data_IF_661344111219
#
_entry.id   IF_661344111219
#
_cell.length_a   1.000
_cell.length_b   1.000
_cell.length_c   1.000
_cell.angle_alpha   90.00
_cell.angle_beta   90.00
_cell.angle_gamma   90.00
#
_symmetry.space_group_name_H-M   'P 1'
#
loop_
_entity.id
_entity.type
_entity.pdbx_description
1 polymer ?
#
# COMPACT_ATOMS: atom_id res chain seq x y z
N UNK A 1 29.37 20.75 9.71
CA UNK A 1 30.78 20.25 9.18
C UNK A 1 30.19 18.86 10.16
N UNK A 2 29.38 17.71 9.64
CA UNK A 2 29.42 16.50 9.99
C UNK A 2 28.73 16.10 8.57
N UNK A 3 29.56 15.47 7.67
CA UNK A 3 28.84 14.75 6.53
C UNK A 3 29.29 13.31 6.87
N UNK A 4 28.27 12.65 6.52
CA UNK A 4 27.85 11.08 6.92
C UNK A 4 27.71 10.68 5.40
N UNK A 5 28.56 9.83 4.75
CA UNK A 5 28.35 9.56 3.30
C UNK A 5 27.16 8.39 4.02
N UNK A 6 26.24 8.58 2.76
CA UNK A 6 24.92 7.66 2.56
C UNK A 6 25.84 6.53 1.62
N UNK A 7 26.33 5.19 2.18
CA UNK A 7 26.53 3.95 1.88
C UNK A 7 26.03 3.57 0.45
N UNK A 8 26.78 3.87 -0.67
CA UNK A 8 26.60 3.39 -1.45
C UNK A 8 26.34 1.56 -1.08
N UNK A 9 24.77 1.09 -1.51
CA UNK A 9 24.65 -0.17 -2.23
C UNK A 9 25.55 -1.26 -2.93
N UNK A 10 26.50 -1.45 -2.15
CA UNK A 10 27.27 -2.38 -2.43
C UNK A 10 26.71 -3.40 -3.55
N UNK A 11 26.95 -3.17 -4.91
CA UNK A 11 26.73 -4.33 -6.03
C UNK A 11 27.36 -5.25 -5.87
N UNK A 12 26.89 -7.01 -6.07
CA UNK A 12 28.04 -7.62 -5.89
C UNK A 12 29.16 -7.59 -6.57
N UNK A 13 30.30 -7.52 -5.92
CA UNK A 13 31.44 -8.00 -6.26
C UNK A 13 31.75 -8.76 -7.74
N UNK A 14 32.24 -8.01 -8.30
CA UNK A 14 32.97 -8.71 -9.81
C UNK A 14 33.63 -9.75 -9.61
N UNK A 15 32.68 -10.79 -10.07
CA UNK A 15 33.93 -12.26 -10.22
C UNK A 15 34.97 -11.95 -11.38
N UNK A 16 35.29 -12.35 -12.21
CA UNK A 16 36.75 -12.35 -12.96
C UNK A 16 35.74 -13.38 -13.69
N UNK A 17 35.52 -13.14 -14.94
CA UNK A 17 35.00 -13.84 -16.27
C UNK A 17 35.65 -14.98 -16.21
N UNK A 18 35.49 -16.51 -16.34
CA UNK A 18 35.79 -17.64 -17.43
C UNK A 18 36.45 -17.13 -18.31
N UNK A 19 37.65 -17.80 -18.49
CA UNK A 19 38.19 -17.65 -20.39
C UNK A 19 37.60 -18.71 -21.34
N UNK A 20 37.47 -17.59 -22.60
CA UNK A 20 36.44 -17.48 -23.67
C UNK A 20 37.27 -19.12 -24.62
N UNK A 21 36.14 -19.85 -24.44
CA UNK A 21 36.32 -21.53 -25.56
C UNK A 21 36.59 -20.41 -26.99
N UNK A 22 37.57 -21.01 -27.94
CA UNK A 22 37.71 -20.71 -28.96
C UNK A 22 36.82 -21.19 -29.92
N UNK A 23 36.38 -19.94 -30.68
CA UNK A 23 35.10 -20.17 -31.41
C UNK A 23 35.11 -21.16 -32.54
N UNK A 24 33.98 -21.98 -32.13
CA UNK A 24 33.61 -23.00 -32.92
C UNK A 24 32.66 -22.72 -33.54
N UNK A 25 32.97 -22.97 -35.24
CA UNK A 25 32.30 -22.58 -36.42
C UNK A 25 30.56 -22.54 -36.06
N UNK A 26 29.96 -21.34 -36.40
CA UNK A 26 28.75 -21.46 -36.19
C UNK A 26 28.47 -22.12 -37.65
N UNK A 27 27.05 -23.18 -37.88
CA UNK A 27 26.68 -23.36 -38.97
C UNK A 27 25.56 -22.26 -40.05
N UNK A 28 25.94 -22.10 -40.79
CA UNK A 28 25.00 -20.90 -41.55
C UNK A 28 23.98 -21.52 -42.22
N UNK A 29 22.72 -20.98 -41.96
CA UNK A 29 21.47 -21.20 -41.87
C UNK A 29 21.16 -20.57 -43.36
N UNK A 30 20.50 -20.93 -44.26
CA UNK A 30 20.04 -19.98 -45.55
C UNK A 30 19.33 -19.10 -45.68
N UNK A 31 18.74 -18.68 -44.10
CA UNK A 31 17.32 -18.00 -44.20
C UNK A 31 17.31 -16.71 -43.80
N UNK A 32 17.60 -15.46 -44.17
CA UNK A 32 17.27 -14.39 -43.15
C UNK A 32 15.93 -13.68 -42.41
N UNK A 33 15.37 -14.13 -41.91
CA UNK A 33 14.30 -13.54 -41.00
C UNK A 33 14.44 -12.34 -40.28
N UNK A 34 14.11 -11.33 -40.20
CA UNK A 34 14.61 -9.82 -39.78
C UNK A 34 13.80 -10.15 -38.36
N UNK A 35 14.69 -10.58 -37.28
CA UNK A 35 14.57 -10.40 -36.06
C UNK A 35 14.66 -9.08 -35.25
N UNK A 36 13.62 -8.19 -35.22
CA UNK A 36 13.90 -6.99 -34.28
C UNK A 36 15.71 -7.22 -33.61
N UNK A 37 16.66 -6.32 -33.66
CA UNK A 37 17.53 -6.34 -33.26
C UNK A 37 16.74 -5.20 -31.80
N UNK A 38 17.04 -5.99 -30.86
CA UNK A 38 16.66 -4.66 -29.72
C UNK A 38 18.24 -4.37 -29.07
N UNK A 39 18.72 -3.51 -29.47
CA UNK A 39 20.29 -2.88 -28.55
C UNK A 39 20.37 -3.19 -27.51
N UNK A 40 21.07 -4.43 -27.06
CA UNK A 40 21.52 -4.84 -25.49
C UNK A 40 21.93 -4.11 -25.09
N UNK A 41 21.46 -3.14 -24.38
CA UNK A 41 22.40 -2.27 -23.61
C UNK A 41 21.82 -0.47 -23.68
N UNK A 42 20.63 -0.60 -23.99
CA UNK A 42 19.78 0.90 -23.98
C UNK A 42 18.85 0.66 -23.05
N UNK A 43 18.66 0.57 -21.77
CA UNK A 43 17.62 0.72 -20.85
C UNK A 43 17.73 2.82 -20.51
N UNK A 44 16.62 2.81 -21.60
CA UNK A 44 16.95 4.83 -21.37
C UNK A 44 15.98 4.90 -19.85
N UNK A 45 17.12 5.33 -18.87
CA UNK A 45 16.37 5.51 -17.78
C UNK A 45 15.98 7.14 -18.25
N UNK A 46 15.03 7.27 -18.02
CA UNK A 46 14.14 7.91 -18.70
C UNK A 46 14.29 9.00 -17.69
N UNK A 47 15.15 10.77 -18.26
CA UNK A 47 15.31 11.43 -17.42
C UNK A 47 14.28 12.18 -16.45
N UNK A 48 15.09 11.80 -14.96
CA UNK A 48 13.21 12.84 -14.07
C UNK A 48 13.15 14.37 -14.33
N UNK A 49 11.61 14.59 -14.63
CA UNK A 49 11.08 15.72 -14.63
C UNK A 49 11.48 16.60 -13.99
N UNK A 50 11.43 17.72 -14.46
CA UNK A 50 11.89 18.73 -13.06
C UNK A 50 11.02 18.98 -12.26
N UNK A 51 9.20 18.77 -12.10
CA UNK A 51 8.54 17.84 -10.87
C UNK A 51 9.05 17.19 -10.35
N UNK A 52 9.39 15.66 -10.56
CA UNK A 52 10.51 14.61 -9.68
C UNK A 52 11.98 15.16 -8.74
N UNK A 53 12.91 16.24 -9.96
CA UNK A 53 13.31 16.65 -8.87
C UNK A 53 13.27 17.89 -7.87
N UNK A 54 12.11 18.54 -8.23
CA UNK A 54 11.86 19.69 -7.09
C UNK A 54 11.22 18.19 -5.99
N UNK A 55 10.41 17.42 -6.29
CA UNK A 55 9.89 16.90 -5.28
C UNK A 55 10.69 15.75 -4.40
N UNK A 56 12.16 15.17 -4.99
CA UNK A 56 12.91 14.51 -4.90
C UNK A 56 14.04 15.83 -3.66
N UNK A 57 14.27 16.58 -4.40
CA UNK A 57 15.29 17.64 -3.54
C UNK A 57 14.26 18.47 -2.31
N UNK A 58 12.95 17.98 -2.20
CA UNK A 58 12.10 18.74 -1.09
C UNK A 58 12.85 17.44 -0.07
N UNK A 59 12.73 16.28 -0.35
CA UNK A 59 12.32 15.14 0.19
C UNK A 59 14.28 14.88 1.00
N UNK A 60 14.81 15.48 0.32
CA UNK A 60 16.50 15.06 0.47
C UNK A 60 17.01 15.90 1.76
N UNK A 61 16.09 17.39 1.57
CA UNK A 61 16.27 18.52 2.79
C UNK A 61 15.65 18.01 3.71
N UNK A 62 14.21 17.58 4.03
CA UNK A 62 13.46 17.10 4.82
C UNK A 62 13.94 16.14 5.92
N UNK A 63 14.00 16.57 7.04
CA UNK A 63 14.69 16.15 8.57
C UNK A 63 13.79 14.38 8.33
N UNK A 64 14.74 13.30 8.60
CA UNK A 64 13.97 12.15 8.81
C UNK A 64 12.49 11.87 8.89
N UNK A 65 12.53 12.51 10.31
CA UNK A 65 11.06 12.79 11.00
C UNK A 65 9.88 13.26 10.18
N UNK A 66 10.16 13.97 9.50
CA UNK A 66 9.59 14.75 8.61
C UNK A 66 7.95 13.62 7.81
N UNK A 67 8.75 13.04 7.59
CA UNK A 67 7.83 11.80 6.38
C UNK A 67 6.84 10.64 7.27
N UNK A 68 7.15 10.49 8.26
CA UNK A 68 6.45 9.79 9.68
C UNK A 68 5.29 10.57 10.05
N UNK A 69 5.59 11.75 10.21
CA UNK A 69 4.63 12.78 11.03
C UNK A 69 4.02 13.18 9.90
N UNK A 70 4.46 13.79 8.34
CA UNK A 70 3.28 14.06 7.14
C UNK A 70 2.14 12.47 7.17
N UNK A 71 3.07 11.51 7.16
CA UNK A 71 1.75 10.19 7.24
C UNK A 71 1.07 10.15 8.87
N UNK A 72 1.41 10.46 9.92
CA UNK A 72 1.01 10.58 10.79
C UNK A 72 -0.40 11.83 10.72
N UNK A 73 -0.12 12.86 10.17
CA UNK A 73 -1.11 13.93 9.75
C UNK A 73 -1.99 13.84 9.04
N UNK A 74 -1.78 13.00 7.64
CA UNK A 74 -2.69 12.74 7.09
C UNK A 74 -3.82 11.37 7.55
N UNK A 75 -3.09 10.61 8.39
CA UNK A 75 -4.05 9.72 9.20
C UNK A 75 -5.17 10.61 10.04
N UNK A 76 -4.18 11.36 10.97
CA UNK A 76 -4.94 12.31 11.81
C UNK A 76 -5.99 13.40 11.10
N UNK A 77 -5.86 13.17 10.04
CA UNK A 77 -7.22 14.45 9.42
C UNK A 77 -8.28 13.59 9.05
N UNK A 78 -7.91 11.91 8.15
CA UNK A 78 -8.56 10.99 7.65
C UNK A 78 -9.47 10.64 9.69
N UNK A 79 -8.97 10.41 10.57
CA UNK A 79 -10.14 10.51 11.77
C UNK A 79 -10.63 11.78 12.27
N UNK A 80 -9.85 13.02 12.25
CA UNK A 80 -10.52 13.96 12.72
C UNK A 80 -11.94 13.99 11.66
N UNK A 81 -11.85 14.22 10.31
CA UNK A 81 -12.62 13.54 9.57
C UNK A 81 -14.25 12.79 9.91
N UNK A 82 -13.89 11.80 9.91
CA UNK A 82 -14.76 10.67 10.79
C UNK A 82 -15.09 10.82 11.84
N UNK A 83 -14.66 11.46 12.96
CA UNK A 83 -15.37 12.41 13.60
C UNK A 83 -16.23 13.57 13.89
N UNK A 84 -16.09 14.31 12.90
CA UNK A 84 -16.26 15.40 12.41
C UNK A 84 -17.73 14.96 11.71
N UNK A 85 -17.62 14.09 10.81
CA UNK A 85 -19.06 13.93 9.89
C UNK A 85 -19.81 12.53 10.46
N UNK A 86 -19.75 12.27 11.77
CA UNK A 86 -20.79 11.25 12.58
C UNK A 86 -21.24 10.52 11.07
N UNK A 87 -20.41 8.93 11.17
CA UNK A 87 -20.91 8.35 9.94
C UNK A 87 -21.81 7.34 10.18
N UNK A 88 -22.06 7.17 11.99
CA UNK A 88 -22.98 6.44 12.35
C UNK A 88 -24.15 7.12 12.37
N UNK A 89 -25.06 8.58 12.32
CA UNK A 89 -26.06 9.11 12.68
C UNK A 89 -26.46 9.20 11.48
N UNK A 90 -26.58 9.03 9.95
CA UNK A 90 -26.97 8.88 8.87
C UNK A 90 -28.63 8.59 9.07
N UNK A 91 -29.80 9.32 9.15
CA UNK A 91 -30.79 9.11 9.23
C UNK A 91 -31.33 8.39 8.10
N UNK A 92 -32.54 7.39 7.93
CA UNK A 92 -32.52 6.58 6.78
C UNK A 92 -32.61 7.08 5.39
N UNK A 93 -33.18 8.43 5.59
CA UNK A 93 -33.74 9.48 4.36
C UNK A 93 -32.26 10.96 4.72
N UNK A 94 -31.30 10.12 4.86
CA UNK A 94 -30.20 10.97 4.91
C UNK A 94 -29.49 11.10 3.63
N UNK A 95 -28.92 11.83 3.08
CA UNK A 95 -27.99 11.03 1.87
C UNK A 95 -26.59 10.57 2.05
N UNK A 96 -26.58 9.67 1.29
CA UNK A 96 -25.63 8.79 2.02
C UNK A 96 -23.96 9.21 1.47
N UNK A 97 -23.36 9.68 2.48
CA UNK A 97 -21.80 10.45 2.39
C UNK A 97 -20.67 9.94 1.23
N UNK A 98 -21.32 8.45 0.97
CA UNK A 98 -20.77 7.37 -0.18
C UNK A 98 -21.27 8.28 -1.65
N UNK A 99 -20.22 8.22 -2.42
CA UNK A 99 -20.51 8.62 -3.98
C UNK A 99 -21.16 7.03 -4.62
N UNK A 100 -20.21 6.02 -4.36
CA UNK A 100 -20.67 4.57 -4.57
C UNK A 100 -22.14 4.00 -4.41
N UNK A 101 -22.15 4.57 -2.86
CA UNK A 101 -24.11 4.17 -2.65
C UNK A 101 -25.05 4.67 -3.07
N UNK A 102 -24.75 6.27 -3.11
CA UNK A 102 -25.72 7.05 -4.22
C UNK A 102 -25.54 6.83 -5.41
N UNK A 103 -24.51 6.27 -6.41
CA UNK A 103 -24.91 5.96 -7.78
C UNK A 103 -24.86 4.72 -7.89
N UNK A 104 -24.96 3.35 -6.68
CA UNK A 104 -24.99 1.61 -7.26
C UNK A 104 -25.73 1.06 -6.32
N UNK A 105 -25.73 2.17 -5.14
CA UNK A 105 -26.62 1.11 -3.93
C UNK A 105 -26.03 -0.01 -3.51
N UNK A 106 -24.65 -0.08 -3.50
CA UNK A 106 -23.86 -1.17 -3.32
C UNK A 106 -23.09 -0.40 -2.06
N UNK A 107 -23.09 -1.10 -0.77
CA UNK A 107 -21.78 -1.09 0.42
C UNK A 107 -20.72 -0.92 0.07
N UNK A 108 -19.88 -0.35 -0.16
CA UNK A 108 -18.64 -0.24 -0.53
C UNK A 108 -17.64 -0.28 1.16
N UNK A 109 -16.41 -1.39 1.14
CA UNK A 109 -15.92 -1.63 2.17
C UNK A 109 -15.08 -0.56 2.93
N UNK A 110 -14.99 0.95 2.13
CA UNK A 110 -14.57 1.54 2.61
C UNK A 110 -15.14 2.36 3.66
N UNK A 111 -16.76 2.71 3.52
CA UNK A 111 -18.18 3.02 3.96
C UNK A 111 -18.17 2.46 4.97
N UNK A 112 -18.33 1.36 5.35
CA UNK A 112 -17.96 0.33 6.54
C UNK A 112 -17.05 0.59 7.66
N UNK A 113 -15.56 0.60 6.78
CA UNK A 113 -14.33 1.09 7.47
C UNK A 113 -14.88 2.15 8.31
N UNK A 114 -14.80 3.52 7.84
CA UNK A 114 -15.47 4.82 8.18
C UNK A 114 -16.05 4.47 9.64
N UNK A 115 -17.27 4.09 9.55
CA UNK A 115 -17.92 3.48 10.37
C UNK A 115 -17.65 2.48 11.40
N UNK A 116 -16.70 1.44 11.17
CA UNK A 116 -16.13 0.72 12.34
C UNK A 116 -14.66 1.28 12.73
N UNK A 117 -14.38 2.60 12.16
CA UNK A 117 -13.05 3.21 12.50
C UNK A 117 -13.75 4.27 13.51
N UNK A 118 -14.61 4.98 13.49
CA UNK A 118 -15.67 5.64 14.42
C UNK A 118 -16.37 4.66 16.24
N UNK A 119 -16.70 3.72 15.96
CA UNK A 119 -16.67 2.90 17.14
C UNK A 119 -15.42 2.43 17.43
N UNK A 120 -14.15 2.36 17.24
CA UNK A 120 -12.89 1.51 17.43
C UNK A 120 -12.55 3.16 18.64
N UNK A 121 -12.52 3.96 17.50
CA UNK A 121 -12.13 4.98 18.32
C UNK A 121 -13.15 5.68 20.22
N UNK A 122 -14.53 5.11 19.73
CA UNK A 122 -15.40 5.18 21.00
C UNK A 122 -14.92 3.83 21.64
N UNK A 123 -14.09 2.74 21.34
CA UNK A 123 -13.80 1.92 22.40
C UNK A 123 -14.80 0.67 21.97
N UNK A 124 -15.92 0.72 21.26
CA UNK A 124 -16.91 -0.11 21.08
C UNK A 124 -16.60 -0.71 20.27
N UNK A 125 -15.60 -2.12 20.09
CA UNK A 125 -15.44 -3.25 19.60
C UNK A 125 -16.38 -3.76 18.77
N UNK A 126 -17.45 -4.61 19.88
CA UNK A 126 -18.46 -5.29 18.95
C UNK A 126 -19.75 -4.28 18.25
N UNK A 127 -19.88 -3.37 18.51
CA UNK A 127 -20.17 -2.46 16.80
C UNK A 127 -19.34 -2.17 16.23
N UNK A 128 -18.00 -1.79 16.06
CA UNK A 128 -16.94 -1.93 14.99
C UNK A 128 -16.79 -3.42 14.01
N UNK A 129 -16.80 -4.33 15.01
CA UNK A 129 -16.72 -6.10 14.41
C UNK A 129 -17.94 -6.16 13.48
N UNK A 130 -19.25 -5.85 14.22
CA UNK A 130 -20.56 -5.78 12.89
C UNK A 130 -20.85 -5.04 11.57
N UNK A 131 -19.70 -3.59 11.69
CA UNK A 131 -18.98 -2.85 10.47
C UNK A 131 -18.41 -3.54 9.35
N UNK A 132 -17.11 -3.75 10.41
CA UNK A 132 -16.30 -3.81 9.43
C UNK A 132 -15.49 -5.10 9.70
N UNK A 133 -15.38 -6.51 10.60
CA UNK A 133 -15.06 -7.62 10.59
C UNK A 133 -13.35 -7.49 10.35
N UNK A 134 -13.22 -7.79 9.45
CA UNK A 134 -11.60 -7.51 8.70
C UNK A 134 -10.62 -6.68 8.53
N UNK A 135 -11.69 -5.15 9.09
CA UNK A 135 -10.88 -4.00 9.26
C UNK A 135 -10.16 -3.76 11.15
N UNK A 136 -11.02 -4.24 11.79
CA UNK A 136 -10.87 -5.13 13.35
C UNK A 136 -10.01 -5.65 13.22
N UNK A 137 -9.91 -6.72 12.66
CA UNK A 137 -9.09 -7.65 12.67
C UNK A 137 -7.39 -7.00 12.15
N UNK A 138 -7.51 -6.50 11.10
CA UNK A 138 -6.21 -6.08 10.42
C UNK A 138 -5.40 -4.49 10.81
N UNK A 139 -6.48 -4.14 11.91
CA UNK A 139 -5.94 -2.99 12.43
C UNK A 139 -4.64 -2.64 13.33
N UNK A 140 -4.76 -3.82 14.35
CA UNK A 140 -3.81 -3.97 15.02
C UNK A 140 -2.05 -4.38 14.51
N UNK A 141 -2.54 -5.13 13.21
CA UNK A 141 -1.29 -5.19 12.22
C UNK A 141 -0.51 -3.81 11.58
N UNK A 142 -1.53 -3.16 11.06
CA UNK A 142 -1.25 -2.08 10.50
C UNK A 142 -1.11 -0.74 11.37
N UNK A 143 -1.30 -0.58 12.78
CA UNK A 143 -0.73 0.53 13.57
C UNK A 143 0.77 -0.33 14.00
N UNK A 144 1.40 -1.58 14.36
CA UNK A 144 1.87 -2.12 14.15
C UNK A 144 3.13 -1.87 13.71
N UNK A 145 2.69 -2.21 12.52
CA UNK A 145 3.92 -1.87 10.28
C UNK A 145 3.83 -0.01 10.92
N UNK A 146 2.61 0.60 10.57
CA UNK A 146 2.99 2.04 10.82
C UNK A 146 4.16 2.53 11.83
N UNK A 147 4.19 2.03 13.07
CA UNK A 147 4.41 2.52 14.03
C UNK A 147 5.90 1.54 13.86
N UNK A 148 6.60 0.76 13.24
CA UNK A 148 7.81 0.06 13.05
C UNK A 148 8.35 0.80 12.23
N UNK A 149 7.49 1.05 10.83
CA UNK A 149 8.04 1.81 9.87
C UNK A 149 8.53 3.08 10.62
N UNK A 150 7.73 3.81 11.46
CA UNK A 150 7.91 5.25 11.63
C UNK A 150 8.81 5.47 12.55
N UNK A 151 9.29 4.51 13.69
CA UNK A 151 10.51 4.54 14.42
C UNK A 151 11.44 3.85 13.71
N UNK A 152 12.03 3.47 12.47
CA UNK A 152 12.77 3.63 12.05
C UNK A 152 12.99 4.35 11.08
N UNK A 153 12.52 5.11 10.33
CA UNK A 153 12.56 6.27 9.89
C UNK A 153 12.72 7.45 11.04
N UNK A 154 12.45 7.93 11.74
CA UNK A 154 12.65 8.80 12.54
C UNK A 154 13.21 8.23 13.47
N UNK A 155 13.89 7.04 14.25
CA UNK A 155 14.69 7.12 14.90
C UNK A 155 15.43 6.03 14.73
N UNK A 156 15.55 5.52 13.57
CA UNK A 156 16.41 4.29 13.76
C UNK A 156 16.59 3.22 14.05
N UNK A 157 14.84 3.24 14.81
CA UNK A 157 15.12 2.06 15.18
C UNK A 157 14.36 0.69 14.77
N UNK A 158 15.30 -0.28 15.07
CA UNK A 158 14.75 -1.41 14.26
C UNK A 158 13.63 -2.49 14.71
N UNK A 159 12.63 -2.23 14.94
CA UNK A 159 11.54 -2.96 15.65
C UNK A 159 11.57 -4.11 15.09
N UNK A 160 11.29 -5.79 15.14
CA UNK A 160 10.77 -6.80 14.94
C UNK A 160 9.91 -6.68 13.42
N UNK A 161 10.50 -6.80 12.37
CA UNK A 161 9.94 -7.36 10.98
C UNK A 161 9.06 -8.22 11.06
N UNK A 162 7.81 -8.32 11.23
CA UNK A 162 6.98 -8.95 10.81
C UNK A 162 6.80 -9.05 9.33
N UNK A 163 7.40 -9.86 8.85
CA UNK A 163 7.41 -11.08 8.06
C UNK A 163 5.92 -11.44 7.25
N UNK A 164 5.46 -9.97 6.30
CA UNK A 164 4.55 -10.46 5.47
C UNK A 164 4.32 -11.16 4.18
N UNK A 165 4.19 -12.76 4.32
CA UNK A 165 4.51 -13.13 3.47
C UNK A 165 3.64 -12.37 2.12
N UNK A 166 3.57 -12.61 1.12
CA UNK A 166 2.57 -12.56 -0.74
C UNK A 166 1.90 -13.21 -0.37
N UNK A 167 1.96 -14.50 -0.25
CA UNK A 167 1.01 -15.42 0.02
C UNK A 167 -0.17 -14.62 1.09
N UNK A 168 0.25 -14.56 2.30
CA UNK A 168 -0.76 -14.15 3.40
C UNK A 168 -1.47 -12.25 2.98
N UNK A 169 -0.88 -11.46 2.47
CA UNK A 169 -1.05 -10.04 1.33
C UNK A 169 -2.50 -10.65 0.17
N UNK A 170 -1.81 -11.72 -0.55
CA UNK A 170 -2.55 -12.11 -1.37
C UNK A 170 -3.73 -12.85 -0.83
N UNK A 171 -4.11 -13.42 0.31
CA UNK A 171 -5.01 -14.09 1.27
C UNK A 171 -6.07 -13.52 1.59
N UNK A 172 -5.05 -12.17 2.33
CA UNK A 172 -5.97 -10.94 3.33
C UNK A 172 -6.87 -10.53 2.00
N UNK A 173 -6.16 -10.22 0.38
CA UNK A 173 -7.18 -8.96 -0.38
C UNK A 173 -8.10 -10.18 -0.99
N UNK A 174 -7.97 -11.38 -0.97
CA UNK A 174 -9.13 -12.78 -1.32
C UNK A 174 -10.24 -12.65 -0.57
N UNK A 175 -9.93 -12.55 0.25
CA UNK A 175 -11.03 -12.24 1.94
C UNK A 175 -11.44 -11.25 1.73
N UNK A 176 -10.66 -9.93 1.72
CA UNK A 176 -11.54 -8.91 1.98
C UNK A 176 -11.99 -8.33 0.84
N UNK A 177 -11.75 -9.44 -0.60
CA UNK A 177 -12.83 -9.43 -2.05
C UNK A 177 -13.70 -10.13 -1.69
N UNK A 178 -13.57 -11.20 -1.34
CA UNK A 178 -14.79 -12.08 -0.67
C UNK A 178 -15.97 -11.63 -0.03
N UNK A 179 -15.31 -11.42 1.53
CA UNK A 179 -16.29 -10.51 1.99
C UNK A 179 -16.98 -9.05 1.95
N UNK A 180 -16.52 -8.05 1.03
CA UNK A 180 -17.03 -6.98 -0.21
C UNK A 180 -18.28 -8.14 -1.05
N UNK A 181 -17.96 -8.61 -1.28
CA UNK A 181 -19.22 -9.60 -2.42
C UNK A 181 -20.23 -10.20 -1.66
N UNK A 182 -20.01 -10.78 -0.37
CA UNK A 182 -20.43 -12.00 0.62
C UNK A 182 -21.69 -10.54 1.00
N UNK A 183 -20.72 -8.86 1.60
CA UNK A 183 -21.96 -7.98 2.31
C UNK A 183 -22.95 -7.84 1.16
N UNK A 184 -23.04 -7.56 0.29
CA UNK A 184 -23.95 -7.31 -1.02
C UNK A 184 -24.67 -8.13 -1.38
N UNK A 185 -25.01 -9.80 -0.48
CA UNK A 185 -25.55 -10.35 -1.28
C UNK A 185 -27.32 -10.07 -0.37
N UNK A 186 -28.24 -10.40 -1.09
CA UNK A 186 -29.20 -10.03 -0.54
C UNK A 186 -29.85 -11.23 0.17
N UNK A 187 -29.58 -12.28 0.29
CA UNK A 187 -29.79 -13.49 1.13
C UNK A 187 -29.42 -13.83 2.34
N UNK A 188 -30.28 -14.36 3.28
CA UNK A 188 -29.73 -14.61 4.87
C UNK A 188 -28.41 -15.81 4.65
N UNK A 189 -27.51 -15.49 5.44
CA UNK A 189 -27.49 -14.49 6.92
C UNK A 189 -27.12 -13.27 6.20
N UNK A 190 -26.09 -13.00 5.08
CA UNK A 190 -25.46 -11.55 4.52
C UNK A 190 -26.29 -10.40 4.95
N UNK A 191 -28.05 -10.17 4.97
CA UNK A 191 -28.70 -9.25 5.08
C UNK A 191 -28.74 -8.44 6.25
N UNK A 192 -27.92 -9.32 7.30
CA UNK A 192 -27.43 -8.66 8.62
C UNK A 192 -25.98 -7.88 8.95
N UNK A 193 -25.27 -8.27 7.40
CA UNK A 193 -23.87 -7.06 7.24
C UNK A 193 -24.39 -5.75 6.31
N UNK A 194 -25.64 -6.35 5.84
CA UNK A 194 -26.62 -4.86 4.90
C UNK A 194 -26.65 -3.45 5.85
N UNK A 195 -26.17 -2.38 5.81
CA UNK A 195 -26.10 -1.39 6.52
C UNK A 195 -25.71 -0.01 6.09
#
# INVERSE_FOLDING_TARGET
>A
MYGEQVTSVDGPAAQPAPPIPPAAATPTSPHPHPHPHWPAGAVQVAEPDRFTRFVVGLYDRAPRWAVPLAALGCVGVGVAYALVSDPTRAAPDALPTCLLKLTTGLDCPGCGGTRALWYVLHADLPAAARHHFLFVFALPFLAYLFVAWGAKQAFGWRLPELRISSKMIGGFLVAWLVFSVARNLPWVPFTSLYV
#
